data_IF_876154351373
#
_entry.id   IF_876154351373
#
_cell.length_a   1.000
_cell.length_b   1.000
_cell.length_c   1.000
_cell.angle_alpha   90.00
_cell.angle_beta   90.00
_cell.angle_gamma   90.00
#
_symmetry.space_group_name_H-M   'P 1'
#
loop_
_entity.id
_entity.type
_entity.pdbx_description
1 polymer ?
#
# COMPACT_ATOMS: atom_id res chain seq x y z
N UNK A 1 -0.47 16.06 17.00
CA UNK A 1 -1.36 16.43 16.94
C UNK A 1 -2.15 15.61 17.04
N UNK A 2 -3.34 14.77 17.84
CA UNK A 2 -3.84 13.68 18.17
C UNK A 2 -5.15 13.71 17.22
N UNK A 3 -5.51 12.59 16.32
CA UNK A 3 -7.04 12.26 16.09
C UNK A 3 -7.90 11.86 17.06
N UNK A 4 -9.14 12.81 17.76
CA UNK A 4 -10.19 12.46 18.27
C UNK A 4 -11.26 12.25 17.62
N UNK A 5 -12.13 12.02 18.20
CA UNK A 5 -13.70 11.37 18.24
C UNK A 5 -14.51 13.02 17.62
N UNK A 6 -15.23 12.83 16.29
CA UNK A 6 -15.38 14.43 16.12
C UNK A 6 -14.85 15.52 14.80
N UNK A 7 -13.83 14.54 15.22
CA UNK A 7 -12.21 15.45 14.19
C UNK A 7 -12.57 15.08 12.38
N UNK A 8 -13.16 15.83 11.49
CA UNK A 8 -12.86 15.53 10.05
C UNK A 8 -11.53 15.12 9.37
N UNK A 9 -11.93 13.84 8.70
CA UNK A 9 -10.55 13.37 7.74
C UNK A 9 -11.22 12.78 7.05
N UNK A 10 -10.06 13.12 5.88
CA UNK A 10 -10.57 12.36 4.35
C UNK A 10 -9.82 11.96 4.01
N UNK A 11 -10.66 10.15 3.16
CA UNK A 11 -9.78 9.56 2.74
C UNK A 11 -9.58 9.27 1.39
N UNK A 12 -8.78 9.40 0.33
CA UNK A 12 -8.39 9.13 -0.78
C UNK A 12 -8.45 7.33 -1.01
N UNK A 13 -8.90 6.51 -2.31
CA UNK A 13 -8.84 5.57 -2.21
C UNK A 13 -9.27 4.55 -1.46
N UNK A 14 -10.26 5.17 -0.68
CA UNK A 14 -11.02 4.44 0.26
C UNK A 14 -11.54 2.82 0.16
N UNK A 15 -11.99 2.89 -1.50
CA UNK A 15 -12.80 1.61 -1.65
C UNK A 15 -12.09 0.85 -1.82
N UNK A 16 -10.20 0.59 -1.69
CA UNK A 16 -9.51 -0.29 -2.25
C UNK A 16 -9.03 -0.87 -0.67
N UNK A 17 -8.11 -1.80 -0.83
CA UNK A 17 -7.84 -2.97 0.46
C UNK A 17 -7.47 -2.08 1.43
N UNK A 18 -6.66 -1.11 1.59
CA UNK A 18 -6.10 -0.58 2.89
C UNK A 18 -6.80 0.72 2.96
N UNK A 19 -7.84 1.01 2.03
CA UNK A 19 -8.60 2.16 2.45
C UNK A 19 -9.92 2.02 3.37
N UNK A 20 -10.38 0.45 2.90
CA UNK A 20 -11.32 0.34 3.37
C UNK A 20 -10.89 -0.35 5.00
N UNK A 21 -10.35 -0.99 5.50
CA UNK A 21 -9.84 -1.43 6.49
C UNK A 21 -9.47 0.82 7.69
N UNK A 22 -8.72 1.07 6.63
CA UNK A 22 -8.45 2.56 7.34
C UNK A 22 -9.83 3.37 8.10
N UNK A 23 -10.80 3.15 6.77
CA UNK A 23 -11.82 3.84 6.73
C UNK A 23 -12.56 3.47 7.90
N UNK A 24 -12.70 2.16 8.02
CA UNK A 24 -13.40 1.46 9.53
C UNK A 24 -12.97 1.60 11.08
N UNK A 25 -11.18 2.31 10.79
CA UNK A 25 -10.83 2.19 11.84
C UNK A 25 -10.98 3.84 12.54
N UNK A 26 -10.96 4.87 11.53
CA UNK A 26 -10.99 6.20 11.79
C UNK A 26 -12.62 6.32 12.48
N UNK A 27 -13.84 5.57 11.50
CA UNK A 27 -14.99 5.51 11.85
C UNK A 27 -15.38 4.93 13.13
N UNK A 28 -15.11 3.88 13.83
CA UNK A 28 -14.66 3.28 14.85
C UNK A 28 -14.19 3.98 16.29
N UNK A 29 -13.26 5.08 15.44
CA UNK A 29 -12.57 5.88 16.69
C UNK A 29 -13.53 7.51 17.08
N UNK A 30 -14.78 7.22 16.07
CA UNK A 30 -15.80 8.38 15.91
C UNK A 30 -15.30 9.63 15.30
N UNK A 31 -14.59 9.56 13.91
CA UNK A 31 -14.34 10.69 13.00
C UNK A 31 -15.32 10.98 12.13
N UNK A 32 -15.19 11.76 11.97
CA UNK A 32 -16.20 12.60 10.38
C UNK A 32 -15.31 11.69 8.81
N UNK A 33 -15.32 10.79 8.84
CA UNK A 33 -15.00 10.32 7.70
C UNK A 33 -15.29 10.60 6.29
N UNK A 34 -14.74 11.59 5.34
CA UNK A 34 -15.22 11.79 4.17
C UNK A 34 -14.35 10.81 2.97
N UNK A 35 -14.69 10.01 1.92
CA UNK A 35 -14.14 9.41 1.25
C UNK A 35 -13.84 9.72 -0.24
N UNK A 36 -13.32 10.17 -0.82
CA UNK A 36 -13.27 10.17 -2.20
C UNK A 36 -13.48 9.03 -2.84
N UNK A 37 -14.25 8.72 -3.71
CA UNK A 37 -14.21 7.02 -4.59
C UNK A 37 -14.98 8.17 -5.51
N UNK A 38 -14.63 6.78 -6.76
CA UNK A 38 -14.82 7.01 -8.36
C UNK A 38 -16.61 6.59 -8.29
N UNK A 39 -17.28 6.98 -9.68
CA UNK A 39 -19.00 6.87 -10.02
C UNK A 39 -18.63 5.07 -10.10
N UNK A 40 -17.70 4.79 -10.45
CA UNK A 40 -17.59 3.12 -10.62
C UNK A 40 -17.19 2.11 -9.33
N UNK A 41 -16.83 3.13 -7.64
CA UNK A 41 -16.10 1.79 -6.86
C UNK A 41 -17.28 1.25 -6.24
N UNK A 42 -16.89 0.18 -5.46
CA UNK A 42 -17.98 -0.16 -4.44
C UNK A 42 -17.73 0.17 -3.32
N UNK A 43 -18.97 0.73 -2.75
CA UNK A 43 -18.71 1.82 -1.76
C UNK A 43 -19.84 1.18 -0.55
N UNK A 44 -20.42 0.19 -0.71
CA UNK A 44 -21.28 -0.47 0.51
C UNK A 44 -20.71 -0.49 1.65
N UNK A 45 -19.38 -1.37 2.06
CA UNK A 45 -18.56 -1.11 3.26
C UNK A 45 -18.80 -0.05 3.71
N UNK A 46 -18.65 1.02 2.87
CA UNK A 46 -17.64 2.56 3.40
C UNK A 46 -18.92 3.14 3.86
N UNK A 47 -20.16 2.96 3.48
CA UNK A 47 -21.95 3.33 4.05
C UNK A 47 -22.24 2.90 4.76
N UNK A 48 -21.76 1.62 5.11
CA UNK A 48 -22.13 0.80 6.27
C UNK A 48 -21.25 0.86 7.05
N UNK A 49 -20.39 1.51 6.87
CA UNK A 49 -19.39 2.27 8.16
C UNK A 49 -19.43 3.73 8.72
N UNK A 50 -20.58 4.09 8.13
CA UNK A 50 -21.09 5.71 8.34
C UNK A 50 -20.08 6.63 7.70
N UNK A 51 -19.16 6.45 6.62
CA UNK A 51 -18.79 7.51 6.07
C UNK A 51 -19.45 8.48 4.72
N UNK A 52 -19.08 9.33 4.80
CA UNK A 52 -19.64 10.17 3.96
C UNK A 52 -18.57 10.14 2.20
N UNK A 53 -19.44 10.01 1.36
CA UNK A 53 -18.74 9.23 0.26
C UNK A 53 -18.92 10.83 -0.58
N UNK A 54 -17.80 11.06 -1.31
CA UNK A 54 -17.59 11.95 -2.55
C UNK A 54 -17.32 11.61 -4.11
N UNK A 55 -18.27 11.93 -4.57
CA UNK A 55 -17.99 11.02 -6.46
C UNK A 55 -16.98 12.00 -6.68
N UNK A 56 -15.91 11.44 -7.20
CA UNK A 56 -14.44 12.34 -7.45
C UNK A 56 -13.60 11.54 -7.80
N UNK A 57 -13.40 11.47 -9.66
CA UNK A 57 -11.87 11.11 -9.73
C UNK A 57 -10.78 11.60 -9.49
N UNK A 58 -9.48 10.94 -8.52
CA UNK A 58 -8.45 11.64 -8.42
C UNK A 58 -7.52 12.80 -9.30
N UNK A 59 -7.88 11.92 -10.96
CA UNK A 59 -7.19 13.50 -11.76
C UNK A 59 -8.07 14.49 -12.02
N UNK A 60 -9.39 14.65 -11.69
CA UNK A 60 -10.14 15.54 -11.95
C UNK A 60 -9.70 17.09 -10.49
N UNK A 61 -8.67 17.78 -11.03
CA UNK A 61 -8.02 18.79 -10.12
C UNK A 61 -8.91 19.50 -9.05
N UNK A 62 -10.04 19.60 -10.38
CA UNK A 62 -10.99 20.88 -9.37
C UNK A 62 -12.65 20.38 -8.45
N UNK A 63 -12.26 18.85 -9.11
CA UNK A 63 -13.12 17.87 -8.50
C UNK A 63 -12.64 17.78 -6.90
N UNK A 64 -10.69 17.25 -6.97
CA UNK A 64 -10.73 17.18 -5.81
C UNK A 64 -10.48 18.73 -4.82
N UNK A 65 -10.13 20.02 -5.16
CA UNK A 65 -10.34 21.28 -4.82
C UNK A 65 -11.70 21.13 -4.16
N UNK A 66 -12.58 21.11 -4.40
CA UNK A 66 -14.27 21.00 -3.93
C UNK A 66 -14.29 20.07 -3.13
N UNK A 67 -13.72 18.69 -3.27
CA UNK A 67 -13.88 17.73 -2.25
C UNK A 67 -13.37 17.84 -0.74
N UNK A 68 -11.62 18.48 -1.07
CA UNK A 68 -11.17 19.10 0.05
C UNK A 68 -12.19 20.30 0.92
N UNK A 69 -11.82 21.22 0.30
CA UNK A 69 -12.47 22.61 1.11
C UNK A 69 -14.02 21.99 1.54
N UNK A 70 -14.67 20.96 0.78
CA UNK A 70 -16.21 20.24 1.52
C UNK A 70 -15.89 20.01 2.62
N UNK A 71 -14.47 18.67 2.77
CA UNK A 71 -14.97 17.92 3.83
C UNK A 71 -14.30 19.00 5.39
N UNK A 72 -13.88 19.75 5.28
CA UNK A 72 -13.26 20.65 6.42
C UNK A 72 -12.07 19.45 6.84
N UNK A 73 -11.60 18.69 6.38
CA UNK A 73 -10.07 17.50 7.00
C UNK A 73 -9.47 18.33 7.41
N UNK A 74 -9.35 18.05 8.84
CA UNK A 74 -7.18 18.05 9.23
C UNK A 74 -6.60 17.27 8.94
N UNK A 75 -7.14 15.96 8.56
CA UNK A 75 -6.08 15.23 8.20
C UNK A 75 -6.34 14.57 6.76
N UNK A 76 -5.48 14.46 5.77
CA UNK A 76 -6.20 13.99 4.55
C UNK A 76 -4.94 12.90 4.49
N UNK A 77 -5.55 11.60 4.30
CA UNK A 77 -4.97 10.17 3.88
C UNK A 77 -5.12 10.16 2.71
N UNK A 78 -4.14 10.26 1.80
CA UNK A 78 -3.78 9.62 0.18
C UNK A 78 -3.33 8.37 -0.16
N UNK A 79 -4.54 7.68 -0.51
CA UNK A 79 -4.39 6.21 -0.56
C UNK A 79 -4.60 5.69 -2.33
N UNK A 80 -5.20 7.05 -2.68
CA UNK A 80 -5.90 6.70 -4.11
C UNK A 80 -4.33 6.32 -4.73
N UNK A 81 -4.54 5.48 -5.63
CA UNK A 81 -3.44 4.94 -7.14
C UNK A 81 -3.75 3.71 -7.57
N UNK A 82 -2.90 3.33 -8.56
CA UNK A 82 -3.08 2.00 -9.40
C UNK A 82 -1.54 1.41 -8.73
N UNK A 83 -1.89 0.04 -8.50
CA UNK A 83 -0.83 -1.08 -8.50
C UNK A 83 -0.52 -1.39 -9.86
N UNK A 84 -1.45 -1.55 -10.70
CA UNK A 84 -1.34 -2.30 -11.83
C UNK A 84 -2.15 -1.35 -12.92
N UNK A 85 -1.62 -1.15 -14.60
CA UNK A 85 -1.81 -0.50 -15.17
C UNK A 85 -1.91 -1.60 -16.82
N UNK A 86 -2.36 -1.38 -18.06
CA UNK A 86 -1.88 -1.43 -18.79
C UNK A 86 -1.47 -0.53 -19.81
N UNK A 87 -0.89 0.72 -19.29
CA UNK A 87 -0.14 1.61 -19.76
C UNK A 87 0.76 2.31 -18.89
N UNK A 88 2.19 2.55 -19.37
CA UNK A 88 3.46 2.48 -18.06
C UNK A 88 2.44 4.17 -17.52
N UNK A 89 2.23 5.14 -18.47
CA UNK A 89 1.33 6.46 -18.15
C UNK A 89 0.38 6.55 -17.44
N UNK A 90 -0.14 5.86 -17.70
CA UNK A 90 -1.80 5.51 -16.38
C UNK A 90 -1.05 5.57 -15.10
N UNK A 91 0.50 4.90 -14.68
CA UNK A 91 0.94 5.31 -13.44
C UNK A 91 1.11 6.61 -13.06
N UNK A 92 1.91 7.16 -13.72
CA UNK A 92 2.40 8.32 -13.78
C UNK A 92 1.17 9.55 -13.48
N UNK A 93 0.10 9.11 -14.26
CA UNK A 93 -1.14 10.17 -14.48
C UNK A 93 -1.63 9.72 -13.02
N UNK A 94 -2.36 8.74 -12.34
CA UNK A 94 -2.53 8.49 -11.10
C UNK A 94 -1.81 9.19 -10.25
N UNK A 95 -0.70 8.20 -9.52
CA UNK A 95 0.36 8.03 -8.48
C UNK A 95 0.50 8.98 -8.41
N UNK A 96 1.42 9.91 -9.38
CA UNK A 96 2.24 11.48 -9.56
C UNK A 96 0.87 12.76 -9.72
N UNK A 97 0.39 12.35 -10.31
CA UNK A 97 -0.79 13.64 -10.96
C UNK A 97 -1.85 13.61 -9.46
N UNK A 98 -2.29 12.44 -8.94
CA UNK A 98 -2.96 12.48 -7.55
C UNK A 98 -2.33 13.11 -6.76
N UNK A 99 -0.94 13.00 -6.51
CA UNK A 99 -0.33 13.81 -5.26
C UNK A 99 -0.49 15.20 -5.40
N UNK A 100 0.05 15.69 -6.73
CA UNK A 100 -0.11 17.18 -7.02
C UNK A 100 -1.99 17.40 -6.98
N UNK A 101 -2.39 17.04 -7.16
CA UNK A 101 -4.16 17.58 -7.58
C UNK A 101 -4.34 17.42 -5.73
N UNK A 102 -4.01 16.49 -5.20
CA UNK A 102 -4.70 16.67 -3.68
C UNK A 102 -3.35 17.48 -2.87
N UNK A 103 -2.18 17.46 -3.01
CA UNK A 103 -1.41 18.57 -2.42
C UNK A 103 -1.67 19.74 -2.49
N UNK A 104 -1.99 20.47 -3.64
CA UNK A 104 -1.96 21.50 -4.11
C UNK A 104 -3.67 22.12 -3.76
N UNK A 105 -4.45 21.05 -3.22
CA UNK A 105 -5.81 21.21 -2.92
C UNK A 105 -5.69 21.77 -1.29
N UNK A 106 -5.07 20.86 -0.59
CA UNK A 106 -4.45 20.88 0.57
C UNK A 106 -3.67 22.41 0.73
N UNK A 107 -2.51 22.59 0.24
CA UNK A 107 -2.27 24.01 0.20
C UNK A 107 -3.03 25.48 0.04
N UNK A 108 -4.30 25.36 -0.89
CA UNK A 108 -5.20 25.92 -1.04
C UNK A 108 -6.02 26.28 0.33
N UNK A 109 -6.07 25.60 1.27
CA UNK A 109 -7.06 25.52 2.44
C UNK A 109 -6.62 26.43 3.80
N UNK A 110 -7.45 27.58 4.02
CA UNK A 110 -6.81 27.99 5.18
C UNK A 110 -6.19 27.60 6.57
N UNK A 111 -6.62 26.17 7.11
CA UNK A 111 -6.58 25.47 7.85
C UNK A 111 -5.48 23.97 7.23
N UNK A 112 -4.39 24.55 6.88
CA UNK A 112 -3.95 23.06 5.96
C UNK A 112 -3.63 22.10 6.61
N UNK A 113 -4.39 20.84 6.29
CA UNK A 113 -4.34 19.59 6.53
C UNK A 113 -3.21 18.95 6.97
N UNK A 114 -2.76 18.16 7.91
CA UNK A 114 -1.81 16.88 7.91
C UNK A 114 -1.90 16.39 6.43
N UNK A 115 -1.38 15.60 5.66
CA UNK A 115 -1.35 15.09 4.38
C UNK A 115 -0.39 13.91 4.64
N UNK A 116 -1.15 12.99 4.69
CA UNK A 116 0.04 11.37 5.14
C UNK A 116 -0.47 10.64 3.54
N UNK A 117 0.98 10.55 2.67
CA UNK A 117 1.08 10.23 1.43
C UNK A 117 1.19 8.30 1.78
N UNK A 118 0.65 7.77 1.00
CA UNK A 118 0.86 6.34 1.26
C UNK A 118 1.90 6.12 0.22
N UNK A 119 2.80 5.72 0.41
CA UNK A 119 3.69 5.20 -1.15
C UNK A 119 3.96 3.51 -0.90
N UNK A 120 5.06 2.80 -1.13
CA UNK A 120 5.45 2.37 -0.93
C UNK A 120 6.78 1.86 -1.12
N UNK A 121 7.44 0.48 -0.63
CA UNK A 121 8.86 -0.05 -0.42
C UNK A 121 9.41 -0.11 -2.40
N UNK A 122 8.32 0.07 -3.27
CA UNK A 122 8.68 -0.20 -4.13
C UNK A 122 8.94 1.22 -4.80
N UNK A 123 8.96 2.38 -4.35
CA UNK A 123 9.51 3.88 -4.34
C UNK A 123 10.72 3.82 -3.99
N UNK A 124 11.30 3.16 -3.00
CA UNK A 124 12.48 2.71 -3.02
C UNK A 124 13.68 1.81 -3.34
N UNK A 125 12.93 0.59 -4.25
CA UNK A 125 13.65 0.06 -4.70
C UNK A 125 13.83 -1.40 -3.92
N UNK A 126 15.01 -2.82 -4.10
CA UNK A 126 15.09 -3.45 -3.64
C UNK A 126 16.09 -3.23 -2.68
N UNK A 127 16.47 -4.00 -1.86
CA UNK A 127 17.27 -4.38 -0.79
C UNK A 127 18.57 -5.23 -1.21
N UNK A 128 19.75 -4.67 -0.58
CA UNK A 128 20.39 -5.37 -1.41
C UNK A 128 21.10 -5.89 0.05
N UNK A 129 22.52 -6.63 0.17
CA UNK A 129 22.62 -6.94 1.60
C UNK A 129 22.17 -6.74 2.90
N UNK A 130 21.44 -5.59 3.22
CA UNK A 130 20.76 -5.27 4.01
C UNK A 130 19.71 -4.68 4.30
N UNK A 131 18.92 -4.60 5.11
CA UNK A 131 17.33 -3.68 4.87
C UNK A 131 17.55 -2.23 4.36
N UNK A 132 17.09 -1.99 3.53
CA UNK A 132 16.99 -0.22 3.53
C UNK A 132 15.93 0.76 4.26
N UNK A 133 16.80 1.78 4.49
CA UNK A 133 16.01 2.71 5.55
C UNK A 133 16.28 3.80 4.60
N UNK A 134 15.26 4.73 5.52
CA UNK A 134 14.32 6.17 4.83
C UNK A 134 15.51 7.28 4.31
N UNK A 135 16.59 7.16 4.97
CA UNK A 135 17.80 7.95 3.84
C UNK A 135 18.36 7.15 2.84
N UNK A 136 18.27 6.03 2.00
CA UNK A 136 18.70 5.37 1.23
C UNK A 136 17.84 6.17 0.08
N UNK A 137 19.35 5.90 -0.90
CA UNK A 137 18.70 6.79 -2.20
C UNK A 137 18.00 5.84 -3.36
N UNK A 138 17.19 6.01 -3.54
CA UNK A 138 15.69 5.70 -4.05
C UNK A 138 16.07 4.81 -5.78
N UNK A 139 15.85 3.90 -5.69
CA UNK A 139 16.36 3.30 -7.27
C UNK A 139 15.29 2.35 -7.52
N UNK A 140 14.15 3.12 -8.28
CA UNK A 140 12.67 1.91 -8.21
C UNK A 140 12.73 0.87 -10.01
N UNK A 141 12.84 0.16 -9.83
CA UNK A 141 12.88 -0.89 -10.56
C UNK A 141 11.90 -0.91 -12.06
N UNK A 142 10.51 -0.58 -11.47
CA UNK A 142 9.62 -0.95 -11.79
C UNK A 142 8.70 0.64 -12.31
N UNK A 143 7.44 0.28 -13.29
CA UNK A 143 6.86 1.25 -13.20
C UNK A 143 6.09 2.21 -12.60
N UNK A 144 5.42 0.83 -11.88
CA UNK A 144 5.33 1.15 -10.40
C UNK A 144 5.76 2.08 -9.27
N UNK A 145 6.38 1.06 -8.96
CA UNK A 145 7.50 2.22 -8.34
C UNK A 145 8.31 3.57 -8.60
N UNK A 146 9.13 3.58 -9.87
CA UNK A 146 8.65 4.94 -10.60
C UNK A 146 7.85 5.96 -10.29
N UNK A 147 6.52 5.93 -10.12
CA UNK A 147 5.14 6.33 -10.19
C UNK A 147 4.97 6.76 -8.88
N UNK A 148 5.38 6.03 -7.87
CA UNK A 148 5.49 5.85 -6.42
C UNK A 148 6.26 7.32 -6.32
N UNK A 149 7.64 7.14 -6.44
CA UNK A 149 8.94 7.51 -6.26
C UNK A 149 8.44 8.92 -6.66
N UNK A 150 7.83 9.29 -8.05
CA UNK A 150 7.20 10.35 -8.62
C UNK A 150 6.49 11.71 -7.80
N UNK A 151 5.11 10.35 -7.22
CA UNK A 151 4.19 11.21 -6.04
C UNK A 151 4.71 11.72 -5.22
N UNK A 152 6.20 10.80 -4.75
CA UNK A 152 7.01 11.56 -3.75
C UNK A 152 7.58 12.65 -3.38
N UNK A 153 8.36 12.89 -5.02
CA UNK A 153 8.93 14.05 -5.43
C UNK A 153 7.96 15.16 -5.74
N UNK A 154 6.51 15.03 -5.87
CA UNK A 154 5.79 15.91 -6.23
C UNK A 154 5.45 16.56 -4.56
N UNK A 155 5.11 15.60 -3.85
CA UNK A 155 4.73 15.85 -2.56
C UNK A 155 5.83 17.15 -1.88
N UNK A 156 7.20 16.46 -2.14
CA UNK A 156 8.46 17.17 -1.21
C UNK A 156 8.35 18.56 -2.22
N UNK A 157 7.82 18.90 -3.49
CA UNK A 157 7.18 20.49 -4.04
C UNK A 157 6.58 21.07 -2.61
N UNK A 158 5.68 20.63 -2.36
CA UNK A 158 4.75 21.17 -1.27
C UNK A 158 5.04 21.39 0.10
N UNK A 159 6.27 20.49 0.66
CA UNK A 159 6.66 20.68 1.84
C UNK A 159 6.75 21.71 2.77
N UNK A 160 7.37 22.68 2.20
CA UNK A 160 7.60 24.15 2.79
C UNK A 160 5.71 24.83 3.30
N UNK A 161 5.29 24.21 1.97
CA UNK A 161 4.00 24.79 2.55
C UNK A 161 2.67 24.27 3.15
N UNK A 162 2.86 22.88 3.40
CA UNK A 162 2.28 21.75 3.77
C UNK A 162 2.80 21.15 4.61
N UNK A 163 2.17 20.65 5.86
CA UNK A 163 2.51 19.42 6.81
C UNK A 163 2.44 17.74 6.24
N UNK A 164 3.58 17.11 5.65
CA UNK A 164 3.11 16.52 4.76
C UNK A 164 4.44 14.88 5.39
N UNK A 165 3.55 14.07 5.61
CA UNK A 165 4.25 12.42 6.09
C UNK A 165 4.24 11.31 4.82
N UNK A 166 5.06 10.78 4.79
CA UNK A 166 4.72 9.89 3.60
C UNK A 166 5.49 8.45 4.01
N UNK A 167 4.12 7.68 4.45
CA UNK A 167 4.75 6.16 4.78
C UNK A 167 4.77 4.78 3.30
N UNK A 168 6.05 4.30 3.78
CA UNK A 168 6.41 3.51 2.50
C UNK A 168 6.15 1.87 3.13
N UNK A 169 5.03 1.36 3.01
CA UNK A 169 4.20 0.01 3.53
C UNK A 169 5.25 -1.01 2.33
N UNK A 170 5.44 -1.82 2.94
CA UNK A 170 6.17 -3.28 2.14
C UNK A 170 5.11 -4.00 1.45
N UNK A 171 5.42 -5.12 1.27
CA UNK A 171 4.17 -6.51 1.33
C UNK A 171 2.93 -6.26 2.48
N UNK A 172 1.67 -5.68 1.88
CA UNK A 172 1.05 -5.64 2.73
C UNK A 172 0.07 -7.08 2.54
N UNK A 173 -0.53 -7.76 3.61
CA UNK A 173 -1.51 -8.78 3.40
C UNK A 173 -2.81 -8.44 4.81
N UNK A 174 -3.27 -9.27 4.55
CA UNK A 174 -4.93 -9.21 5.36
C UNK A 174 -6.03 -9.50 4.96
N UNK A 175 -7.21 -9.37 5.64
CA UNK A 175 -8.86 -9.79 5.17
C UNK A 175 -8.84 -8.92 3.88
N UNK A 176 -9.51 -9.21 2.92
CA UNK A 176 -9.75 -8.50 1.74
C UNK A 176 -8.45 -8.56 0.64
N UNK A 177 -7.04 -8.96 0.78
CA UNK A 177 -6.10 -8.76 -0.09
C UNK A 177 -6.31 -9.38 -1.18
N UNK A 178 -6.37 -9.17 -2.63
CA UNK A 178 -6.73 -9.54 -3.77
C UNK A 178 -5.07 -10.33 -4.30
N UNK A 179 -3.99 -9.75 -3.36
CA UNK A 179 -3.00 -10.34 -4.13
C UNK A 179 -2.70 -11.60 -3.26
N UNK A 180 -2.60 -11.69 -2.46
CA UNK A 180 -1.50 -12.59 -1.65
C UNK A 180 -2.56 -13.72 -1.28
N UNK A 181 -4.10 -13.80 -0.94
CA UNK A 181 -4.91 -14.61 -1.86
C UNK A 181 -4.13 -15.40 -3.13
N UNK A 182 -3.79 -15.06 -3.90
CA UNK A 182 -3.14 -15.70 -4.91
C UNK A 182 -2.01 -16.87 -4.47
N UNK A 183 -1.51 -16.38 -3.54
CA UNK A 183 -0.25 -17.22 -2.91
C UNK A 183 -0.96 -18.83 -2.20
N UNK A 184 -1.96 -17.88 -1.46
CA UNK A 184 -3.11 -18.85 -0.95
C UNK A 184 -3.31 -20.00 -1.54
N UNK A 185 -3.91 -19.99 -2.67
CA UNK A 185 -5.01 -20.53 -3.31
C UNK A 185 -4.13 -22.24 -3.68
N UNK A 186 -2.92 -21.92 -4.18
CA UNK A 186 -1.92 -23.11 -4.88
C UNK A 186 -1.53 -24.09 -3.58
N UNK A 187 -1.45 -23.07 -2.23
CA UNK A 187 -1.02 -23.86 -0.69
C UNK A 187 -2.77 -24.87 -0.46
N UNK A 188 -3.36 -23.86 -0.47
CA UNK A 188 -4.62 -24.35 -0.02
C UNK A 188 -5.41 -25.81 -0.27
N UNK A 189 -5.12 -25.88 -2.02
CA UNK A 189 -5.53 -26.53 -2.88
C UNK A 189 -4.92 -28.22 -2.94
N UNK A 190 -4.05 -27.73 -3.47
CA UNK A 190 -2.70 -28.78 -4.00
C UNK A 190 -1.61 -29.04 -3.06
N UNK A 191 -1.48 -28.45 -2.10
CA UNK A 191 -0.33 -28.07 -1.10
C UNK A 191 0.88 -27.62 -1.87
N UNK A 192 1.30 -26.79 -3.40
CA UNK A 192 1.80 -26.28 -3.80
C UNK A 192 2.24 -25.13 -3.25
N UNK A 193 3.42 -24.48 -3.70
CA UNK A 193 3.86 -23.04 -3.54
C UNK A 193 4.85 -23.09 -4.62
N UNK A 194 4.15 -22.15 -5.79
CA UNK A 194 5.38 -21.76 -6.59
C UNK A 194 6.04 -20.56 -6.18
N UNK A 195 7.26 -20.53 -6.78
CA UNK A 195 8.47 -19.11 -6.08
C UNK A 195 8.73 -19.10 -7.46
N UNK A 196 8.90 -17.78 -7.85
CA UNK A 196 9.68 -17.08 -9.12
C UNK A 196 11.25 -16.46 -8.87
N UNK A 197 11.98 -17.33 -9.30
CA UNK A 197 13.94 -17.31 -8.97
C UNK A 197 14.19 -18.18 -7.76
N UNK A 198 14.88 -17.60 -6.75
CA UNK A 198 15.86 -18.29 -5.54
C UNK A 198 14.70 -17.67 -4.39
N UNK A 199 14.22 -19.37 -3.94
CA UNK A 199 13.40 -18.68 -2.82
C UNK A 199 14.24 -18.75 -1.70
N UNK A 200 15.23 -18.41 -1.33
CA UNK A 200 16.35 -17.53 -0.21
C UNK A 200 15.90 -16.03 -0.45
N UNK A 201 15.64 -15.22 -1.23
CA UNK A 201 15.21 -13.96 -1.29
C UNK A 201 13.82 -13.09 0.02
N UNK A 202 14.89 -12.54 0.53
CA UNK A 202 13.90 -11.63 1.26
C UNK A 202 12.79 -10.89 1.17
N UNK A 203 11.36 -10.82 1.51
CA UNK A 203 10.25 -9.83 1.46
C UNK A 203 10.29 -9.57 3.20
N UNK A 204 9.75 -7.94 3.19
CA UNK A 204 9.15 -7.72 4.80
C UNK A 204 8.01 -7.90 4.25
N UNK A 205 7.07 -8.02 5.00
CA UNK A 205 5.68 -7.75 5.34
C UNK A 205 4.84 -7.37 6.75
N UNK A 206 4.12 -6.81 6.10
CA UNK A 206 3.29 -6.05 7.23
C UNK A 206 1.27 -6.54 7.26
N UNK A 207 1.00 -6.21 8.37
CA UNK A 207 -0.79 -6.92 8.07
C UNK A 207 -1.23 -5.90 8.19
N UNK A 208 -2.22 -5.72 7.17
CA UNK A 208 -2.57 -3.95 6.74
C UNK A 208 -3.73 -3.79 8.32
N UNK A 209 -3.98 -3.88 9.18
CA UNK A 209 -4.32 -3.33 10.63
C UNK A 209 -3.27 -2.72 11.02
N UNK A 210 -2.03 -3.44 11.26
CA UNK A 210 -0.92 -3.08 11.87
C UNK A 210 -0.22 -1.64 10.80
N UNK A 211 -0.43 -1.99 9.66
CA UNK A 211 -0.37 -0.38 8.70
C UNK A 211 -1.30 1.15 9.44
N UNK A 212 -2.38 -0.27 9.27
CA UNK A 212 -3.51 0.93 9.58
C UNK A 212 -3.27 1.93 10.65
N UNK A 213 -2.65 1.12 12.00
CA UNK A 213 -2.42 2.17 13.30
C UNK A 213 -0.72 2.46 12.79
N UNK A 214 -0.31 1.86 11.89
CA UNK A 214 1.22 3.13 11.25
C UNK A 214 0.68 4.28 10.71
N UNK A 215 -0.21 4.32 10.08
CA UNK A 215 -0.78 5.32 9.22
C UNK A 215 -1.51 6.58 10.09
N UNK A 216 -1.94 6.19 11.39
CA UNK A 216 -3.17 7.07 12.19
C UNK A 216 -1.36 7.94 13.00
N UNK A 217 -0.45 6.51 13.49
CA UNK A 217 0.25 7.48 14.16
C UNK A 217 1.50 8.53 13.17
N UNK A 218 2.01 7.80 11.95
CA UNK A 218 2.41 8.87 11.06
C UNK A 218 1.60 10.38 11.22
N UNK A 219 0.35 10.45 11.08
CA UNK A 219 -0.66 11.49 11.01
C UNK A 219 -0.28 12.33 12.20
N UNK A 220 -0.15 11.35 13.28
CA UNK A 220 -0.25 12.48 15.19
C UNK A 220 0.75 12.77 14.89
N UNK A 221 2.09 11.91 15.36
CA UNK A 221 3.48 11.89 15.81
C UNK A 221 4.27 12.16 14.62
N UNK A 222 4.30 12.20 13.49
CA UNK A 222 5.13 11.45 11.81
C UNK A 222 6.06 13.06 11.84
N UNK A 223 7.51 12.93 11.64
CA UNK A 223 8.18 14.21 11.47
C UNK A 223 7.30 14.79 9.83
N UNK A 224 7.39 15.91 9.66
CA UNK A 224 6.73 16.63 8.22
C UNK A 224 8.04 16.32 7.06
N UNK A 225 7.97 16.26 6.04
CA UNK A 225 8.98 16.20 4.81
C UNK A 225 9.58 17.54 4.96
N UNK A 226 11.06 17.71 4.79
CA UNK A 226 11.75 18.73 4.51
C UNK A 226 12.97 18.23 3.33
N UNK A 227 12.43 19.59 2.38
CA UNK A 227 13.63 19.82 1.16
C UNK A 227 14.99 19.71 1.79
N UNK A 228 15.76 18.90 0.92
CA UNK A 228 17.15 18.79 1.13
C UNK A 228 17.61 17.71 2.49
N UNK A 229 16.59 17.15 3.22
CA UNK A 229 17.04 16.14 4.33
C UNK A 229 15.98 15.01 3.74
N UNK A 230 17.47 14.00 3.69
CA UNK A 230 16.93 12.51 2.89
C UNK A 230 16.39 11.68 4.37
N UNK A 231 15.16 10.70 3.97
CA UNK A 231 14.62 10.23 4.77
C UNK A 231 13.45 10.73 5.91
N UNK A 232 13.91 12.18 6.22
CA UNK A 232 13.03 13.20 6.79
C UNK A 232 11.56 13.21 6.58
N UNK A 233 10.56 12.80 7.60
CA UNK A 233 9.27 12.76 7.18
C UNK A 233 8.50 11.58 6.45
N UNK A 234 9.95 10.49 6.30
CA UNK A 234 9.43 9.38 5.73
C UNK A 234 9.40 7.79 6.52
N UNK A 235 8.09 6.87 6.31
CA UNK A 235 8.51 6.11 7.21
C UNK A 235 8.38 4.47 6.79
N UNK A 236 8.89 3.44 6.63
CA UNK A 236 8.80 2.34 5.87
C UNK A 236 7.64 1.68 7.36
N UNK A 237 7.13 0.93 6.89
CA UNK A 237 6.07 0.43 7.60
C UNK A 237 6.57 -1.49 7.06
N UNK A 238 6.83 -2.69 8.35
CA UNK A 238 7.76 -3.56 8.10
C UNK A 238 7.50 -4.31 9.71
N UNK A 239 6.91 -5.20 9.47
CA UNK A 239 6.65 -6.14 10.49
C UNK A 239 7.51 -7.32 10.92
N UNK A 240 7.85 -8.27 9.89
CA UNK A 240 8.73 -8.89 10.07
C UNK A 240 9.64 -9.06 8.27
N UNK A 241 10.81 -9.57 7.99
CA UNK A 241 11.13 -10.76 7.13
C UNK A 241 10.90 -11.54 7.19
N UNK A 242 10.57 -12.59 6.21
CA UNK A 242 10.67 -13.85 5.62
C UNK A 242 11.23 -14.17 4.50
N UNK A 243 11.70 -15.09 4.03
CA UNK A 243 12.35 -15.80 2.67
C UNK A 243 11.02 -16.62 2.43
N UNK A 244 10.88 -16.03 0.98
CA UNK A 244 9.97 -16.76 -0.02
C UNK A 244 9.50 -18.05 0.43
N UNK A 245 10.16 -19.19 0.55
CA UNK A 245 10.01 -20.78 1.37
C UNK A 245 9.62 -20.40 2.93
N UNK A 246 9.93 -19.83 3.64
CA UNK A 246 9.31 -19.31 4.71
C UNK A 246 7.74 -18.79 4.89
N UNK A 247 7.74 -17.89 4.01
CA UNK A 247 6.34 -17.12 3.42
C UNK A 247 5.14 -18.42 2.93
N UNK A 248 5.98 -19.48 2.33
CA UNK A 248 4.91 -20.32 1.96
C UNK A 248 4.65 -21.69 3.10
N UNK A 249 5.66 -21.98 3.84
CA UNK A 249 5.14 -22.38 5.53
C UNK A 249 4.36 -21.78 6.38
N UNK A 250 4.70 -20.14 6.46
CA UNK A 250 3.72 -19.88 7.38
C UNK A 250 2.02 -19.78 6.85
N UNK A 251 2.19 -19.86 5.41
CA UNK A 251 0.52 -19.80 4.80
C UNK A 251 0.09 -21.03 5.07
N UNK A 252 0.95 -22.23 5.25
CA UNK A 252 0.87 -23.46 4.80
C UNK A 252 0.30 -24.01 6.72
N UNK A 253 0.90 -23.29 7.43
CA UNK A 253 0.38 -23.24 9.06
C UNK A 253 -1.13 -22.65 9.33
N UNK A 254 -0.98 -21.50 8.45
CA UNK A 254 -2.22 -20.78 8.94
C UNK A 254 -3.52 -21.82 8.26
N UNK A 255 -3.36 -22.46 7.49
CA UNK A 255 -4.31 -23.35 6.73
C UNK A 255 -4.40 -24.42 7.18
N UNK A 256 -3.56 -24.15 8.54
CA UNK A 256 -3.64 -26.19 8.71
C UNK A 256 -3.09 -27.13 8.18
N UNK A 257 -2.23 -26.52 7.22
CA UNK A 257 -1.74 -27.89 6.10
C UNK A 257 -0.37 -28.35 6.27
N UNK A 258 -0.33 -29.90 6.15
CA UNK A 258 1.33 -29.77 5.97
C UNK A 258 2.55 -28.54 5.38
N UNK A 259 3.24 -28.85 5.68
CA UNK A 259 4.93 -28.03 4.57
C UNK A 259 4.56 -28.80 3.02
N UNK A 260 4.16 -27.06 2.14
CA UNK A 260 3.96 -27.20 0.96
C UNK A 260 5.27 -28.04 0.30
N UNK A 261 4.71 -28.56 -0.96
CA UNK A 261 5.99 -28.71 -2.12
C UNK A 261 6.27 -27.05 -2.64
N UNK A 262 7.45 -26.73 -2.51
CA UNK A 262 8.00 -25.55 -3.07
C UNK A 262 8.22 -26.25 -4.81
N UNK A 263 8.43 -24.99 -5.66
CA UNK A 263 8.54 -25.18 -7.14
C UNK A 263 8.88 -24.15 -7.51
N UNK A 264 10.45 -24.42 -7.71
CA UNK A 264 11.04 -22.85 -8.02
C UNK A 264 11.27 -22.78 -9.62
N UNK A 265 10.61 -21.61 -10.06
CA UNK A 265 10.38 -21.21 -11.57
C UNK A 265 11.53 -20.70 -11.96
N UNK A 266 12.63 -21.04 -12.96
CA UNK A 266 14.07 -20.12 -13.80
C UNK A 266 13.44 -18.72 -13.89
N UNK A 267 14.42 -17.78 -14.05
CA UNK A 267 13.74 -16.53 -14.36
C UNK A 267 13.19 -16.27 -15.64
N UNK A 268 14.27 -17.31 -16.67
CA UNK A 268 13.47 -16.94 -17.81
C UNK A 268 12.11 -17.55 -18.46
N UNK A 269 11.72 -18.74 -17.62
CA UNK A 269 10.18 -19.00 -17.44
C UNK A 269 9.69 -17.33 -17.13
N UNK A 270 10.02 -16.97 -15.86
CA UNK A 270 8.99 -15.91 -14.81
C UNK A 270 9.08 -14.88 -16.35
N UNK A 271 9.95 -14.64 -17.28
CA UNK A 271 9.86 -13.34 -18.62
C UNK A 271 9.22 -13.81 -19.22
N UNK A 272 9.14 -14.43 -19.92
CA UNK A 272 7.82 -15.53 -21.16
C UNK A 272 6.59 -15.40 -19.97
N UNK A 273 6.40 -16.07 -18.98
CA UNK A 273 4.81 -15.68 -18.43
C UNK A 273 4.36 -14.56 -17.80
N UNK A 274 5.59 -13.12 -17.72
CA UNK A 274 5.11 -11.92 -17.62
C UNK A 274 4.66 -11.29 -19.11
N UNK A 275 5.53 -11.74 -20.50
CA UNK A 275 5.09 -11.16 -21.68
C UNK A 275 3.69 -11.60 -21.88
N UNK A 276 3.20 -12.87 -21.81
CA UNK A 276 2.38 -13.46 -21.92
C UNK A 276 1.32 -13.13 -21.38
N UNK A 277 1.10 -12.49 -19.98
CA UNK A 277 0.45 -12.00 -19.11
C UNK A 277 -0.02 -10.29 -19.83
N UNK A 278 0.98 -9.69 -20.38
CA UNK A 278 0.99 -8.17 -20.81
C UNK A 278 -0.04 -8.75 -21.94
N UNK A 279 0.17 -9.33 -22.97
CA UNK A 279 -0.19 -9.89 -24.15
C UNK A 279 -2.15 -10.16 -23.69
N UNK A 280 -2.25 -11.27 -22.76
CA UNK A 280 -3.20 -11.20 -22.37
C UNK A 280 -4.21 -9.83 -21.68
N UNK A 281 -3.53 -8.94 -21.12
CA UNK A 281 -4.31 -8.07 -20.62
C UNK A 281 -4.62 -6.91 -21.99
N UNK A 282 -3.90 -7.12 -22.66
CA UNK A 282 -4.60 -6.10 -23.84
C UNK A 282 -5.57 -7.00 -24.53
N UNK A 283 -5.61 -8.04 -24.72
CA UNK A 283 -6.74 -8.92 -25.44
C UNK A 283 -8.02 -8.52 -24.64
N UNK A 284 -7.79 -9.06 -23.02
CA UNK A 284 -9.03 -8.68 -21.95
C UNK A 284 -9.45 -7.40 -21.47
N UNK A 285 -8.18 -6.21 -22.43
CA UNK A 285 -8.85 -4.62 -21.82
C UNK A 285 -8.66 -4.60 -20.88
N UNK A 286 -8.03 -5.63 -19.77
CA UNK A 286 -8.00 -4.97 -18.29
C UNK A 286 -6.77 -5.81 -17.57
N UNK A 287 -6.15 -4.95 -16.82
CA UNK A 287 -4.43 -4.82 -16.36
C UNK A 287 -4.83 -6.39 -15.33
N UNK A 288 -4.06 -7.15 -16.07
CA UNK A 288 -3.72 -8.83 -15.16
C UNK A 288 -2.79 -8.33 -13.96
N UNK A 289 -2.79 -9.67 -13.17
CA UNK A 289 -1.72 -9.64 -11.97
C UNK A 289 -0.17 -10.11 -12.46
N UNK A 290 -0.29 -10.37 -13.31
CA UNK A 290 0.86 -11.54 -13.88
C UNK A 290 1.05 -10.48 -15.31
N UNK A 291 2.30 -10.03 -15.37
CA UNK A 291 2.92 -8.98 -15.94
C UNK A 291 4.22 -8.61 -16.03
N UNK A 292 4.81 -8.19 -16.65
CA UNK A 292 6.04 -8.21 -16.98
C UNK A 292 6.88 -6.85 -16.04
N UNK A 293 6.14 -6.30 -15.78
CA UNK A 293 6.09 -5.09 -14.77
C UNK A 293 6.87 -5.98 -13.44
N UNK A 294 5.75 -6.42 -13.30
CA UNK A 294 5.51 -7.18 -12.03
C UNK A 294 7.02 -8.22 -11.50
N UNK A 295 6.54 -9.04 -12.53
CA UNK A 295 8.08 -9.80 -12.30
C UNK A 295 9.71 -8.89 -12.31
N UNK A 296 9.85 -7.97 -12.77
CA UNK A 296 10.92 -7.15 -13.25
C UNK A 296 11.06 -7.19 -10.81
N UNK A 297 10.63 -6.90 -10.34
CA UNK A 297 10.32 -6.39 -8.97
C UNK A 297 9.97 -7.76 -8.55
N UNK A 298 9.88 -9.06 -8.69
CA UNK A 298 10.14 -10.34 -8.00
C UNK A 298 11.76 -10.57 -8.02
N UNK A 299 11.66 -10.23 -9.66
CA UNK A 299 13.11 -10.87 -10.05
C UNK A 299 14.33 -10.08 -9.69
N UNK A 300 14.16 -8.78 -9.24
CA UNK A 300 15.26 -7.67 -8.53
C UNK A 300 16.10 -7.80 -7.31
N UNK A 301 15.55 -9.25 -6.33
CA UNK A 301 16.37 -9.52 -5.13
C UNK A 301 15.35 -9.61 -4.03
N UNK A 302 16.15 -9.36 -3.15
CA UNK A 302 15.30 -8.88 -1.84
C UNK A 302 14.32 -7.83 -1.87
N UNK A 303 13.53 -7.49 -0.96
CA UNK A 303 12.31 -6.50 -0.95
C UNK A 303 12.46 -6.44 0.75
N UNK A 304 13.35 -6.31 1.45
CA UNK A 304 13.47 -5.64 2.92
C UNK A 304 13.77 -4.23 3.16
N UNK A 305 12.92 -3.94 4.47
CA UNK A 305 13.01 -2.35 5.06
C UNK A 305 13.07 -2.59 6.14
N UNK A 306 13.69 -1.33 6.73
CA UNK A 306 13.79 -1.50 8.22
C UNK A 306 12.61 -0.42 8.98
N UNK A 307 11.83 -0.90 9.70
CA UNK A 307 11.04 -0.20 10.60
C UNK A 307 11.41 0.73 11.34
N UNK A 308 12.89 0.31 12.10
CA UNK A 308 13.69 1.00 13.16
C UNK A 308 13.18 2.46 13.48
N UNK A 309 12.85 3.44 12.22
CA UNK A 309 12.61 5.00 12.70
C UNK A 309 11.23 4.70 12.87
N UNK A 310 10.18 3.96 12.66
CA UNK A 310 8.49 4.14 12.46
C UNK A 310 8.83 3.78 14.20
N UNK A 311 9.38 2.78 14.52
CA UNK A 311 9.37 2.40 16.15
C UNK A 311 9.67 2.98 17.14
N UNK A 312 10.83 3.88 17.07
CA UNK A 312 11.63 4.82 17.62
C UNK A 312 10.69 6.46 18.04
N UNK A 313 9.94 6.71 16.45
CA UNK A 313 9.58 8.11 16.73
C UNK A 313 8.32 7.90 16.43
N UNK A 314 7.54 6.75 16.27
CA UNK A 314 6.03 6.57 16.42
C UNK A 314 5.56 5.60 17.68
N UNK A 315 6.25 5.21 18.00
CA UNK A 315 6.11 4.08 19.00
C UNK A 315 5.35 2.57 18.35
N UNK A 316 5.51 3.01 17.25
CA UNK A 316 4.79 1.93 16.16
C UNK A 316 4.86 0.60 16.59
N UNK A 317 4.57 -0.04 16.61
CA UNK A 317 4.49 -1.63 17.00
C UNK A 317 3.60 -2.49 16.38
N UNK A 318 3.99 -3.93 15.51
CA UNK A 318 2.87 -4.73 15.16
C UNK A 318 2.10 -4.93 16.78
N UNK A 319 0.73 -5.53 16.35
CA UNK A 319 -0.34 -5.55 17.31
C UNK A 319 -0.01 -7.17 17.75
N UNK A 320 0.61 -8.08 17.18
CA UNK A 320 0.24 -9.84 17.01
C UNK A 320 1.71 -10.13 16.64
N UNK A 321 1.61 -11.13 16.46
CA UNK A 321 3.11 -11.83 15.35
C UNK A 321 2.32 -12.18 14.60
N UNK A 322 3.29 -12.47 13.17
CA UNK A 322 3.19 -12.54 11.96
C UNK A 322 1.89 -14.12 11.88
N UNK A 323 2.44 -14.72 12.47
CA UNK A 323 1.97 -16.37 12.44
C UNK A 323 0.53 -15.85 13.15
N UNK A 324 -0.33 -14.94 13.54
CA UNK A 324 -1.45 -15.10 13.86
C UNK A 324 -2.03 -14.15 12.90
N UNK A 325 -1.20 -12.82 12.32
CA UNK A 325 -2.33 -12.31 10.95
C UNK A 325 -2.46 -13.23 10.03
N UNK A 326 -1.45 -14.29 9.63
CA UNK A 326 -1.62 -15.47 8.72
C UNK A 326 -2.88 -16.19 9.10
N UNK A 327 -3.28 -16.77 10.46
CA UNK A 327 -4.35 -17.23 10.41
C UNK A 327 -5.64 -16.62 10.57
N UNK A 328 -5.92 -15.40 11.19
CA UNK A 328 -6.76 -14.14 10.82
C UNK A 328 -6.90 -14.39 9.11
N UNK A 329 -6.15 -13.93 8.36
CA UNK A 329 -5.95 -14.03 7.21
C UNK A 329 -6.87 -14.84 6.44
N UNK A 330 -6.29 -16.09 6.86
CA UNK A 330 -6.62 -17.29 6.18
C UNK A 330 -8.31 -17.94 6.76
N UNK A 331 -8.30 -17.38 7.98
CA UNK A 331 -10.15 -17.79 8.55
C UNK A 331 -10.83 -16.65 7.49
N UNK A 332 -10.55 -15.26 6.83
CA UNK A 332 -11.17 -14.60 6.64
C UNK A 332 -11.30 -14.73 5.32
N UNK A 333 -10.29 -15.60 4.51
CA UNK A 333 -10.25 -15.95 2.91
C UNK A 333 -11.37 -17.09 2.89
N UNK A 334 -11.71 -18.19 4.07
CA UNK A 334 -12.32 -19.53 4.01
C UNK A 334 -14.01 -19.03 4.49
N UNK A 335 -14.11 -17.53 5.20
CA UNK A 335 -15.51 -17.23 5.57
C UNK A 335 -15.99 -16.42 4.06
N UNK A 336 -14.84 -15.54 3.62
CA UNK A 336 -15.26 -14.62 2.10
C UNK A 336 -15.24 -15.76 0.80
N UNK A 337 -15.31 -16.95 1.02
CA UNK A 337 -15.31 -18.46 -0.06
C UNK A 337 -14.18 -17.74 -0.81
N UNK A 338 -13.43 -17.20 -0.84
CA UNK A 338 -12.31 -16.75 -1.49
C UNK A 338 -11.16 -18.11 -1.75
N UNK A 339 -10.99 -19.36 -0.65
CA UNK A 339 -10.08 -20.68 -1.07
C UNK A 339 -10.94 -21.84 -1.01
#
# INVERSE_FOLDING_TARGET
>A
MTITAGQSVLVTGASGFIGGHLVRRLTARGCRVSCLVRATSRVDELRSAGAQLIACDIADRAGVTRAIASSNARVVFHLAGLNRAMDPGDFMRVNAGGVEAVAAACTDQPDRPVLVLVSSLAAAGPSGERPIVESDPPVPVSFYGRSKFAGEQVAMRYANALPITVVRPCIVFGAGDRGMVEVFKPIARSGLHVIGGSGDRLVSLVAVADLVECLLLAAEHGERLVPGVPGHGIYFAAADDVSYVELGMAIARALGKPQPRTLLLPEWSMRTIGRFGDFMSRIRRRPGWVSSDKFREVLAGSWTCSSAKARQQLGWMPAAPLADRFRETAEWYRDAHWL
#
